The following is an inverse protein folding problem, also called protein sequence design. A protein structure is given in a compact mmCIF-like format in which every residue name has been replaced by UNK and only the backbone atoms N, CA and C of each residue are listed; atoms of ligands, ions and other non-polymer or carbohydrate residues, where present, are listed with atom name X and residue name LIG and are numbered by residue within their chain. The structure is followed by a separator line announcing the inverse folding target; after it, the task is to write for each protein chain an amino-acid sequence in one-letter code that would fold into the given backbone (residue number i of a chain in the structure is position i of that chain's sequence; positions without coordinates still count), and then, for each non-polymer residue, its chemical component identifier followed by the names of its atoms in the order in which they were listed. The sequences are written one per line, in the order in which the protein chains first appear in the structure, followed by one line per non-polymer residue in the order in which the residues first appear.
data_IF_188634585400
#
_entry.id   IF_188634585400
#
_cell.length_a   1.000
_cell.length_b   1.000
_cell.length_c   1.000
_cell.angle_alpha   90.00
_cell.angle_beta   90.00
_cell.angle_gamma   90.00
#
_symmetry.space_group_name_H-M   'P 1'
#
loop_
_entity.id
_entity.type
_entity.pdbx_description
1 polymer ?
#
# COMPACT_ATOMS: atom_id res chain seq x y z
N UNK A 1 -0.93 9.80 20.60
CA UNK A 1 -0.95 8.30 21.98
C UNK A 1 -1.99 7.57 21.64
N UNK A 2 -2.09 6.84 21.03
CA UNK A 2 -3.39 5.63 21.09
C UNK A 2 -2.74 4.45 22.15
N UNK A 3 -3.51 4.38 22.46
CA UNK A 3 -3.52 2.64 24.09
C UNK A 3 -4.42 1.83 23.29
N UNK A 4 -4.26 1.04 23.90
CA UNK A 4 -4.97 -0.51 23.67
C UNK A 4 -4.71 -1.49 24.77
N UNK A 5 -5.53 -2.24 25.61
CA UNK A 5 -5.13 -3.18 26.38
C UNK A 5 -3.88 -2.96 27.52
N UNK A 6 -3.50 -1.67 27.19
CA UNK A 6 -3.04 -0.58 28.47
C UNK A 6 -1.39 -0.83 27.95
N UNK A 7 -1.14 -0.85 26.58
CA UNK A 7 -0.03 -1.11 25.46
C UNK A 7 -0.14 0.56 24.73
N UNK A 8 0.75 1.29 24.27
CA UNK A 8 0.73 2.55 23.59
C UNK A 8 1.43 2.02 22.28
N UNK A 9 1.03 3.26 21.38
CA UNK A 9 1.54 3.49 20.17
C UNK A 9 1.55 4.79 20.20
N UNK A 10 2.65 5.67 20.21
CA UNK A 10 2.94 6.95 20.45
C UNK A 10 4.29 7.34 19.08
N UNK A 11 4.63 8.45 19.00
CA UNK A 11 4.74 9.60 17.52
C UNK A 11 5.74 10.46 19.13
N UNK A 12 6.86 9.82 18.73
CA UNK A 12 7.67 11.44 19.62
C UNK A 12 8.68 11.85 18.87
N UNK A 13 8.93 13.67 19.44
CA UNK A 13 9.63 14.58 19.36
C UNK A 13 9.80 14.88 18.01
N UNK A 14 8.41 15.24 17.50
CA UNK A 14 7.33 15.61 16.00
C UNK A 14 7.76 17.09 15.93
N UNK A 15 8.67 17.12 14.97
CA UNK A 15 8.97 18.21 14.72
C UNK A 15 8.65 18.51 13.28
N UNK A 16 8.76 19.67 12.21
CA UNK A 16 9.16 20.62 11.27
C UNK A 16 8.59 21.40 10.70
N UNK A 17 8.51 21.61 9.29
CA UNK A 17 7.99 23.10 8.95
C UNK A 17 7.71 22.84 7.36
N UNK A 18 6.65 23.90 7.48
CA UNK A 18 5.73 23.34 5.93
C UNK A 18 5.87 25.41 5.60
N UNK A 19 5.75 25.49 4.24
CA UNK A 19 5.63 26.93 3.72
C UNK A 19 3.99 26.85 2.76
N UNK A 20 3.02 27.27 3.01
CA UNK A 20 1.70 27.31 2.13
C UNK A 20 1.63 28.33 1.12
N UNK A 21 1.25 28.65 -0.03
CA UNK A 21 0.72 29.53 -1.00
C UNK A 21 -1.06 29.09 -1.31
N UNK A 22 -1.42 30.11 -1.61
CA UNK A 22 -2.78 30.18 -2.21
C UNK A 22 -4.00 28.90 -1.11
N UNK A 23 -3.93 28.82 0.26
CA UNK A 23 -4.78 28.24 0.66
C UNK A 23 -6.32 28.67 0.91
N UNK A 24 -6.73 28.09 -0.08
CA UNK A 24 -8.82 28.82 0.27
C UNK A 24 -9.53 27.87 1.17
N UNK A 25 -10.91 28.22 1.68
CA UNK A 25 -11.66 27.62 2.13
C UNK A 25 -13.30 28.24 1.47
N UNK A 26 -13.60 27.67 0.78
CA UNK A 26 -14.64 28.38 0.27
C UNK A 26 -16.26 27.62 -0.21
N UNK A 27 -17.31 28.09 -0.71
CA UNK A 27 -18.43 27.31 -1.06
C UNK A 27 -17.96 27.18 -2.59
N UNK A 28 -18.02 26.02 -2.90
CA UNK A 28 -18.17 26.11 -4.61
C UNK A 28 -18.52 24.45 -4.97
N UNK A 29 -17.63 24.39 -6.27
CA UNK A 29 -18.30 23.04 -7.14
C UNK A 29 -16.90 22.05 -6.99
N UNK A 30 -17.15 21.15 -7.01
CA UNK A 30 -16.23 19.79 -7.01
C UNK A 30 -15.76 19.65 -8.90
N UNK A 31 -15.00 19.08 -9.24
CA UNK A 31 -14.52 18.55 -10.40
C UNK A 31 -15.19 17.84 -11.19
N UNK A 32 -16.47 17.41 -10.65
CA UNK A 32 -17.74 16.96 -11.23
C UNK A 32 -18.81 17.62 -11.13
N UNK A 33 -19.00 19.21 -10.85
CA UNK A 33 -19.59 20.00 -10.67
C UNK A 33 -20.86 19.76 -9.21
N UNK A 34 -20.42 19.05 -8.49
CA UNK A 34 -20.93 19.20 -7.04
C UNK A 34 -20.91 20.19 -6.12
N UNK A 35 -21.92 20.99 -5.73
CA UNK A 35 -22.00 21.49 -4.50
C UNK A 35 -20.97 21.33 -3.30
N UNK A 36 -20.06 21.98 -2.76
CA UNK A 36 -19.33 21.54 -1.69
C UNK A 36 -19.01 22.85 -1.23
N UNK A 37 -17.74 22.32 0.36
CA UNK A 37 -17.08 23.07 0.81
C UNK A 37 -16.10 23.28 0.27
N UNK A 38 -14.70 23.43 -0.32
CA UNK A 38 -13.64 23.20 -0.99
C UNK A 38 -12.76 23.78 -0.10
N UNK A 39 -11.54 22.90 0.24
CA UNK A 39 -10.29 23.17 0.46
C UNK A 39 -9.39 22.92 -0.66
N UNK A 40 -8.50 24.38 -1.22
CA UNK A 40 -7.38 24.11 -2.04
C UNK A 40 -6.63 25.02 -2.31
N UNK A 41 -5.35 24.21 -2.59
CA UNK A 41 -4.05 24.53 -2.02
C UNK A 41 -3.42 24.82 -3.34
N UNK A 42 -3.15 25.97 -3.73
CA UNK A 42 -1.61 26.04 -5.29
C UNK A 42 -0.57 25.47 -4.92
N UNK A 43 -0.02 25.78 -3.61
CA UNK A 43 1.25 24.70 -3.21
C UNK A 43 1.33 25.11 -2.14
N UNK A 44 2.56 23.49 -1.64
CA UNK A 44 2.42 23.21 -0.15
C UNK A 44 3.78 22.91 0.09
N UNK A 45 4.85 23.32 0.76
CA UNK A 45 6.32 22.46 0.26
C UNK A 45 7.00 22.41 2.11
N UNK A 46 7.24 21.38 2.48
CA UNK A 46 7.91 21.24 3.58
C UNK A 46 8.61 20.27 4.07
N UNK A 47 8.76 19.73 5.31
CA UNK A 47 9.45 19.05 5.53
C UNK A 47 9.20 18.25 7.39
N UNK A 48 8.58 17.28 7.34
CA UNK A 48 7.53 16.62 8.59
C UNK A 48 8.62 15.57 9.26
N UNK A 49 8.81 15.39 10.73
CA UNK A 49 9.73 14.46 10.75
C UNK A 49 9.16 13.97 12.53
N UNK A 50 9.13 12.72 12.43
CA UNK A 50 8.81 11.80 14.12
C UNK A 50 10.44 11.18 14.39
N UNK A 51 11.14 11.86 15.28
CA UNK A 51 12.50 11.17 16.09
C UNK A 51 11.92 9.64 16.56
N UNK A 52 10.87 9.32 16.99
CA UNK A 52 10.96 8.23 17.78
C UNK A 52 9.48 7.55 17.40
N UNK A 53 8.95 6.14 16.67
CA UNK A 53 7.77 5.78 16.59
C UNK A 53 7.86 4.49 18.22
N UNK A 54 7.08 4.74 19.35
CA UNK A 54 7.17 3.53 20.12
C UNK A 54 5.91 3.06 20.33
N UNK A 55 6.19 1.36 20.37
CA UNK A 55 5.16 0.67 20.53
C UNK A 55 5.28 -0.46 21.18
N UNK A 56 4.45 -1.02 22.20
CA UNK A 56 4.16 -2.04 22.92
C UNK A 56 5.39 -1.79 24.25
N UNK A 57 6.02 -2.52 24.90
CA UNK A 57 6.80 -2.37 26.05
C UNK A 57 7.69 -1.39 26.31
N UNK A 58 8.25 -0.83 26.95
CA UNK A 58 8.66 0.99 27.01
C UNK A 58 10.21 0.84 26.90
N UNK A 59 10.34 1.23 25.94
CA UNK A 59 12.30 1.91 25.50
C UNK A 59 12.22 0.90 24.14
N UNK A 60 10.90 0.58 23.43
CA UNK A 60 10.73 -0.21 22.11
C UNK A 60 10.47 0.85 21.44
N UNK A 61 11.10 0.97 20.03
CA UNK A 61 11.13 2.09 19.10
C UNK A 61 11.20 1.13 17.58
N UNK A 62 10.21 1.63 16.53
CA UNK A 62 10.24 1.27 15.36
C UNK A 62 11.56 2.60 14.72
N UNK A 63 11.99 2.83 15.34
CA UNK A 63 13.04 4.17 14.45
C UNK A 63 12.21 5.63 14.59
N UNK A 64 13.10 6.34 13.91
CA UNK A 64 12.44 7.70 13.10
C UNK A 64 11.99 7.73 11.56
N UNK A 65 11.35 8.88 11.23
CA UNK A 65 10.58 8.61 10.08
C UNK A 65 10.95 10.18 9.99
N UNK A 66 11.71 10.63 8.39
CA UNK A 66 11.66 12.00 7.69
C UNK A 66 10.64 12.26 6.29
N UNK A 67 10.09 12.95 6.36
CA UNK A 67 9.15 13.66 4.69
C UNK A 67 9.56 14.19 4.22
N UNK A 68 10.23 14.82 3.08
CA UNK A 68 10.14 16.05 2.62
C UNK A 68 9.01 16.14 1.59
N UNK A 69 8.50 16.64 1.10
CA UNK A 69 7.52 16.81 0.13
C UNK A 69 7.36 18.16 -0.44
N UNK A 70 6.20 18.81 -1.47
CA UNK A 70 5.74 19.42 -2.80
C UNK A 70 4.91 18.72 -2.76
N UNK A 71 3.85 19.29 -2.73
CA UNK A 71 2.39 19.79 -3.46
C UNK A 71 2.67 20.87 -4.41
N UNK A 72 2.22 20.73 -5.61
CA UNK A 72 2.03 21.57 -6.66
C UNK A 72 1.65 20.98 -7.70
N UNK A 73 0.53 22.07 -8.60
CA UNK A 73 -0.22 21.40 -9.88
C UNK A 73 0.88 20.82 -10.95
N UNK A 74 0.74 19.80 -11.62
CA UNK A 74 1.10 19.32 -12.25
C UNK A 74 0.19 18.72 -13.61
N UNK A 75 0.66 17.64 -14.72
CA UNK A 75 -0.17 17.25 -15.65
C UNK A 75 0.42 16.09 -15.73
N UNK A 76 0.36 14.96 -15.42
CA UNK A 76 0.10 13.47 -15.53
C UNK A 76 -0.35 12.77 -16.16
N UNK A 77 -0.28 12.23 -17.33
CA UNK A 77 -0.92 11.69 -18.73
C UNK A 77 -2.02 12.10 -19.65
N UNK A 78 -1.47 13.66 -19.51
CA UNK A 78 -2.17 14.77 -20.30
C UNK A 78 -3.45 15.15 -19.28
N UNK A 79 -3.79 14.64 -18.16
CA UNK A 79 -4.44 15.57 -16.95
C UNK A 79 -3.87 16.63 -16.13
N UNK A 80 -4.41 17.42 -16.16
CA UNK A 80 -4.00 18.29 -14.67
C UNK A 80 -4.43 18.09 -13.32
N UNK A 81 -3.28 17.83 -12.41
CA UNK A 81 -4.07 17.34 -10.94
C UNK A 81 -3.44 18.64 -10.16
N UNK A 82 -4.74 18.90 -8.92
CA UNK A 82 -4.40 20.23 -8.52
C UNK A 82 -3.98 19.42 -7.13
N UNK A 83 -4.18 20.42 -6.03
CA UNK A 83 -4.42 19.79 -4.41
C UNK A 83 -5.85 20.63 -4.18
N UNK A 84 -7.09 19.59 -3.95
CA UNK A 84 -8.08 20.28 -3.26
C UNK A 84 -8.97 18.71 -2.62
N UNK A 85 -9.67 18.91 -1.52
CA UNK A 85 -10.56 18.78 -1.13
C UNK A 85 -11.85 18.92 -0.84
N UNK A 86 -12.82 18.69 -1.35
CA UNK A 86 -14.30 19.13 -1.34
C UNK A 86 -15.29 18.05 -0.89
N UNK A 87 -15.83 18.46 0.77
CA UNK A 87 -16.17 18.03 1.41
C UNK A 87 -17.74 18.46 0.96
N UNK A 88 -19.26 17.12 1.17
CA UNK A 88 -19.98 17.18 0.97
C UNK A 88 -20.67 16.41 1.65
N UNK A 89 -21.72 16.40 2.22
CA UNK A 89 -23.02 16.25 2.95
C UNK A 89 -23.33 14.95 2.33
N UNK A 90 -23.90 13.75 2.44
CA UNK A 90 -24.37 12.27 1.94
C UNK A 90 -22.73 11.19 1.70
N UNK A 91 -22.59 10.14 2.12
CA UNK A 91 -21.55 8.76 1.86
C UNK A 91 -21.85 8.20 1.14
N UNK A 92 -21.61 6.90 0.93
CA UNK A 92 -22.18 5.53 0.18
C UNK A 92 -23.74 5.81 0.16
N UNK A 93 -24.06 5.44 -1.14
CA UNK A 93 -25.69 5.55 -1.69
C UNK A 93 -26.22 4.45 -1.16
N UNK A 94 -25.91 3.65 -1.04
CA UNK A 94 -26.82 2.40 -0.41
C UNK A 94 -27.11 2.11 1.21
N UNK A 95 -26.02 3.20 1.96
CA UNK A 95 -25.84 3.62 3.43
C UNK A 95 -27.06 4.25 3.83
N UNK A 96 -27.81 5.08 3.03
CA UNK A 96 -29.00 6.27 3.42
C UNK A 96 -28.23 7.53 3.24
N UNK A 97 -28.78 8.49 4.03
CA UNK A 97 -28.56 9.64 3.57
C UNK A 97 -27.48 10.38 4.64
N UNK A 98 -27.02 9.86 5.92
CA UNK A 98 -26.52 9.99 6.62
C UNK A 98 -24.80 9.79 6.05
N UNK A 99 -24.21 10.66 6.47
CA UNK A 99 -22.08 10.26 6.21
C UNK A 99 -22.02 11.31 5.40
N UNK A 100 -20.42 11.36 5.08
CA UNK A 100 -20.04 12.47 4.48
C UNK A 100 -19.42 11.89 2.73
N UNK A 101 -18.94 12.76 2.39
CA UNK A 101 -17.95 12.61 1.10
C UNK A 101 -17.07 13.28 0.50
N UNK A 102 -16.01 12.88 0.56
CA UNK A 102 -14.80 13.90 0.07
C UNK A 102 -14.20 13.19 -1.27
N UNK A 103 -14.32 14.80 -2.07
CA UNK A 103 -14.10 14.38 -3.41
C UNK A 103 -12.50 15.00 -3.20
N UNK A 104 -11.21 13.93 -3.29
CA UNK A 104 -10.31 14.56 -3.09
C UNK A 104 -9.69 14.30 -4.58
N UNK A 105 -8.44 15.64 -4.60
CA UNK A 105 -7.67 15.37 -5.62
C UNK A 105 -6.49 15.72 -5.33
N UNK A 106 -5.35 15.45 -5.95
CA UNK A 106 -4.30 15.57 -5.09
C UNK A 106 -2.52 15.43 -6.33
N UNK A 107 -2.23 16.04 -6.24
CA UNK A 107 -0.76 16.06 -6.78
C UNK A 107 0.68 16.54 -5.95
N UNK A 108 0.99 15.33 -5.59
CA UNK A 108 2.74 15.15 -5.03
C UNK A 108 3.83 15.71 -5.97
N UNK A 109 4.59 16.58 -6.22
CA UNK A 109 5.69 16.61 -7.30
C UNK A 109 6.81 16.07 -7.17
N UNK A 110 6.99 16.31 -5.39
CA UNK A 110 8.32 15.69 -5.34
C UNK A 110 8.57 15.20 -3.58
N UNK A 111 8.73 14.24 -3.30
CA UNK A 111 9.15 13.66 -2.03
C UNK A 111 10.31 13.02 -1.81
N UNK A 112 11.00 13.04 -0.48
CA UNK A 112 12.06 11.96 -0.43
C UNK A 112 11.34 11.47 1.14
N UNK A 113 11.51 10.36 1.35
CA UNK A 113 11.08 9.54 2.67
C UNK A 113 12.35 8.86 3.56
N UNK A 114 12.72 9.29 4.47
CA UNK A 114 13.19 8.49 5.06
C UNK A 114 13.13 7.64 6.64
N UNK A 115 13.62 6.45 6.36
CA UNK A 115 13.43 6.23 7.76
C UNK A 115 14.46 5.59 8.38
N UNK A 116 14.93 6.16 9.69
CA UNK A 116 16.34 6.07 9.92
C UNK A 116 16.17 5.19 12.16
N UNK A 117 16.90 4.04 11.83
CA UNK A 117 17.16 3.72 12.85
C UNK A 117 18.21 3.29 13.21
N UNK A 118 18.97 3.49 14.73
CA UNK A 118 20.24 3.25 15.17
C UNK A 118 20.92 4.05 14.43
N UNK A 119 21.13 4.98 14.11
CA UNK A 119 22.38 5.68 13.08
C UNK A 119 22.45 4.96 11.45
N UNK A 120 21.46 3.91 11.07
CA UNK A 120 21.34 3.80 9.93
C UNK A 120 19.82 4.39 9.19
N UNK A 121 20.51 4.58 8.03
CA UNK A 121 19.11 5.54 7.30
C UNK A 121 18.96 4.59 6.01
N UNK A 122 17.23 4.55 5.47
CA UNK A 122 17.20 4.26 4.22
C UNK A 122 16.12 6.00 3.79
N UNK A 123 16.45 5.82 1.81
CA UNK A 123 15.82 7.11 1.55
C UNK A 123 14.89 6.72 0.82
N UNK A 124 13.91 6.50 0.64
CA UNK A 124 12.91 6.75 -0.83
C UNK A 124 12.95 7.80 -1.48
N UNK A 125 13.76 7.95 -2.69
CA UNK A 125 13.78 9.10 -3.45
C UNK A 125 12.94 9.61 -4.12
N UNK A 126 12.74 10.44 -4.42
CA UNK A 126 12.01 11.05 -5.43
C UNK A 126 10.52 10.53 -5.65
N UNK A 127 9.47 10.66 -4.48
CA UNK A 127 8.24 10.21 -4.47
C UNK A 127 7.60 11.31 -5.13
N UNK A 128 6.99 10.55 -6.69
CA UNK A 128 5.42 11.51 -7.34
C UNK A 128 4.50 10.78 -6.95
N UNK A 129 3.22 11.40 -6.35
CA UNK A 129 1.67 10.68 -6.82
C UNK A 129 0.75 11.99 -7.26
N UNK A 130 -0.18 11.09 -7.98
CA UNK A 130 -1.23 12.07 -8.68
C UNK A 130 -2.77 10.97 -8.12
N UNK A 131 -3.77 11.86 -8.38
CA UNK A 131 -4.62 11.07 -8.12
C UNK A 131 -6.11 11.94 -7.82
N UNK A 132 -7.25 11.36 -8.40
CA UNK A 132 -8.66 11.91 -7.94
C UNK A 132 -9.95 10.43 -7.55
N UNK A 133 -10.75 11.35 -6.94
CA UNK A 133 -11.73 10.33 -6.38
C UNK A 133 -12.54 10.47 -5.37
N UNK A 134 -13.48 9.50 -4.98
CA UNK A 134 -14.21 10.07 -3.83
C UNK A 134 -13.91 8.98 -2.83
N UNK A 135 -14.15 9.75 -1.64
CA UNK A 135 -13.80 8.75 -0.60
C UNK A 135 -15.21 8.87 0.27
N UNK A 136 -15.57 7.88 1.02
CA UNK A 136 -17.20 8.55 1.30
C UNK A 136 -16.95 7.67 2.99
N UNK A 137 -17.32 8.25 4.35
CA UNK A 137 -17.43 8.07 5.13
C UNK A 137 -19.17 7.74 5.67
N UNK A 138 -19.08 6.39 6.46
CA UNK A 138 -20.73 6.15 6.86
C UNK A 138 -20.51 5.57 8.52
N UNK A 139 -21.08 5.59 9.12
CA UNK A 139 -21.36 4.71 10.24
C UNK A 139 -22.30 3.67 9.85
N UNK A 140 -21.73 2.37 9.57
CA UNK A 140 -22.96 1.22 9.13
C UNK A 140 -23.47 0.22 10.13
N UNK A 141 -24.52 -0.56 9.69
CA UNK A 141 -24.64 -1.80 10.42
C UNK A 141 -24.65 -2.88 9.53
N UNK A 142 -24.02 -4.04 10.37
CA UNK A 142 -24.29 -5.14 9.55
C UNK A 142 -25.79 -5.57 8.66
N UNK A 143 -25.86 -5.75 7.27
CA UNK A 143 -26.92 -6.30 6.38
C UNK A 143 -26.28 -6.23 4.88
N UNK A 144 -27.42 -5.99 4.21
CA UNK A 144 -27.32 -5.78 2.77
C UNK A 144 -28.15 -4.88 2.62
N UNK A 145 -28.05 -3.62 1.60
CA UNK A 145 -28.78 -2.39 1.44
C UNK A 145 -28.60 -2.16 0.07
N UNK A 146 -29.07 -2.38 -0.60
CA UNK A 146 -29.42 -1.71 -2.04
C UNK A 146 -28.32 -2.93 -2.49
N UNK A 147 -28.17 -4.42 -2.20
CA UNK A 147 -27.54 -4.98 -2.77
C UNK A 147 -25.90 -4.54 -2.37
N UNK A 148 -25.55 -3.74 -1.63
CA UNK A 148 -24.10 -4.09 -0.98
C UNK A 148 -24.72 -4.49 0.09
N UNK A 149 -22.86 -5.04 0.39
CA UNK A 149 -22.94 -5.77 2.23
C UNK A 149 -22.19 -4.32 2.92
N UNK A 150 -22.87 -4.06 4.05
CA UNK A 150 -22.38 -3.73 4.91
C UNK A 150 -21.92 -4.11 6.33
N UNK A 151 -21.03 -3.66 7.10
CA UNK A 151 -20.56 -4.30 8.40
C UNK A 151 -20.56 -3.51 9.82
N UNK A 152 -20.60 -3.96 10.52
CA UNK A 152 -21.15 -2.61 11.92
C UNK A 152 -19.75 -2.29 12.20
N UNK A 153 -19.97 -0.53 12.10
CA UNK A 153 -18.79 0.22 12.31
C UNK A 153 -18.48 1.49 11.34
N UNK A 154 -17.25 2.10 11.50
CA UNK A 154 -17.03 3.14 10.75
C UNK A 154 -16.50 2.62 9.19
N UNK A 155 -17.46 2.82 8.33
CA UNK A 155 -16.90 2.80 6.91
C UNK A 155 -16.52 3.62 6.04
N UNK A 156 -15.60 3.44 5.50
CA UNK A 156 -14.48 4.04 4.95
C UNK A 156 -14.88 3.33 3.09
N UNK A 157 -15.60 4.17 2.15
CA UNK A 157 -15.41 3.66 1.11
C UNK A 157 -14.83 4.71 -0.34
N UNK A 158 -14.26 3.99 -1.07
CA UNK A 158 -13.65 4.31 -2.04
C UNK A 158 -14.09 4.38 -4.07
N UNK A 159 -14.59 4.88 -3.87
CA UNK A 159 -15.48 5.43 -5.23
C UNK A 159 -14.95 5.83 -6.39
N UNK A 160 -14.34 5.20 -7.40
CA UNK A 160 -13.51 5.58 -8.87
C UNK A 160 -12.29 6.30 -8.44
N UNK A 161 -11.64 5.65 -7.66
CA UNK A 161 -10.23 6.97 -7.04
C UNK A 161 -9.26 6.78 -7.95
N UNK A 162 -9.23 7.31 -9.11
CA UNK A 162 -7.98 6.75 -10.40
C UNK A 162 -6.92 7.73 -9.65
N UNK A 163 -5.67 6.93 -9.41
CA UNK A 163 -4.04 7.67 -8.97
C UNK A 163 -3.47 6.81 -9.65
N UNK A 164 -2.19 7.53 -9.26
CA UNK A 164 -0.73 7.12 -9.57
C UNK A 164 0.43 7.42 -8.60
N UNK A 165 1.26 6.67 -8.34
CA UNK A 165 2.86 6.93 -7.92
C UNK A 165 3.67 6.53 -8.78
N UNK A 166 5.25 6.84 -8.24
CA UNK A 166 6.51 6.66 -9.08
C UNK A 166 7.67 7.04 -8.15
N UNK A 167 8.74 6.46 -8.40
CA UNK A 167 9.23 6.77 -7.25
C UNK A 167 11.06 6.83 -8.22
N UNK A 168 12.25 6.96 -8.12
CA UNK A 168 13.30 7.02 -8.70
C UNK A 168 14.12 6.08 -8.07
N UNK A 169 13.88 5.52 -6.93
CA UNK A 169 14.73 4.52 -6.33
C UNK A 169 14.89 4.90 -4.39
N UNK A 170 16.14 4.02 -4.02
CA UNK A 170 16.51 3.94 -2.75
C UNK A 170 17.80 4.08 -2.77
N UNK A 171 18.45 5.00 -1.71
CA UNK A 171 19.64 5.60 -1.16
C UNK A 171 19.81 5.18 0.61
N UNK A 172 20.99 4.29 1.12
CA UNK A 172 21.55 4.17 1.86
C UNK A 172 21.99 4.69 2.63
N UNK A 173 21.96 5.22 3.65
CA UNK A 173 23.60 5.93 4.24
C UNK A 173 22.86 7.53 4.71
N UNK A 174 23.09 7.75 3.51
CA UNK A 174 23.17 9.35 3.44
C UNK A 174 22.59 9.91 1.97
N UNK A 175 22.33 10.99 2.21
CA UNK A 175 21.55 11.58 0.90
C UNK A 175 22.31 12.10 -0.61
N UNK A 176 23.82 11.75 -0.36
CA UNK A 176 24.65 11.60 -1.24
C UNK A 176 24.50 10.66 -2.04
N UNK A 177 24.42 9.27 -1.28
CA UNK A 177 24.56 7.67 -1.56
C UNK A 177 24.14 7.55 -2.94
N UNK A 178 24.73 6.63 -3.76
CA UNK A 178 24.05 6.53 -5.10
C UNK A 178 22.94 5.87 -5.29
N UNK A 179 22.17 5.78 -6.12
CA UNK A 179 20.77 5.88 -6.30
C UNK A 179 20.84 4.57 -6.50
N UNK A 180 19.60 3.69 -6.03
CA UNK A 180 19.62 2.51 -6.18
C UNK A 180 18.07 1.69 -6.98
N UNK A 181 18.23 0.91 -7.50
CA UNK A 181 16.66 0.64 -7.97
C UNK A 181 15.72 0.11 -6.69
N UNK A 182 16.56 -0.59 -5.97
CA UNK A 182 15.78 -1.03 -4.89
C UNK A 182 14.87 -2.00 -4.79
N UNK A 183 14.63 -2.50 -5.86
CA UNK A 183 13.52 -3.58 -6.61
C UNK A 183 13.27 -4.78 -6.07
N UNK A 184 14.44 -5.71 -5.27
CA UNK A 184 15.19 -6.41 -4.47
C UNK A 184 14.79 -6.49 -3.49
N UNK A 185 14.53 -5.22 -2.21
CA UNK A 185 13.69 -4.55 -1.15
C UNK A 185 12.21 -4.56 -1.36
N UNK A 186 12.09 -3.34 -2.41
CA UNK A 186 10.64 -2.91 -2.48
C UNK A 186 9.61 -4.41 -3.13
N UNK A 187 10.17 -4.79 -3.70
CA UNK A 187 9.06 -6.12 -4.01
C UNK A 187 8.73 -6.97 -3.26
N UNK A 188 10.17 -7.37 -2.21
CA UNK A 188 9.55 -7.94 -0.49
C UNK A 188 8.58 -7.31 0.19
N UNK A 189 8.77 -5.75 0.41
CA UNK A 189 7.64 -5.14 0.55
C UNK A 189 6.20 -4.67 0.11
N UNK A 190 6.26 -5.76 -0.90
CA UNK A 190 5.12 -5.36 -2.05
C UNK A 190 4.93 -4.00 -2.61
N UNK A 191 5.98 -3.06 -2.74
CA UNK A 191 6.47 -1.99 -3.12
C UNK A 191 6.77 -1.78 -4.57
N UNK A 192 5.90 -1.22 -5.75
CA UNK A 192 6.01 -1.01 -6.71
C UNK A 192 6.64 0.25 -7.01
N UNK A 193 7.98 0.36 -8.08
CA UNK A 193 8.86 1.61 -8.35
C UNK A 193 7.53 2.18 -9.15
N UNK A 194 6.94 1.84 -9.62
CA UNK A 194 5.54 2.62 -10.53
C UNK A 194 4.49 2.25 -10.00
N UNK A 195 3.05 2.93 -10.02
CA UNK A 195 2.20 2.26 -10.06
C UNK A 195 0.71 3.14 -10.43
N UNK A 196 -0.06 2.94 -11.63
CA UNK A 196 -1.01 3.46 -12.13
C UNK A 196 -2.38 2.77 -11.49
N UNK A 197 -3.60 2.89 -10.85
CA UNK A 197 -4.93 2.54 -10.83
C UNK A 197 -5.95 3.19 -10.92
N UNK A 198 -7.43 2.16 -11.22
CA UNK A 198 -8.57 3.19 -10.68
C UNK A 198 -8.77 1.84 -9.41
N UNK A 199 -9.54 2.55 -8.04
CA UNK A 199 -9.25 1.77 -6.95
C UNK A 199 -11.07 1.88 -6.66
N UNK A 200 -11.98 0.91 -6.20
CA UNK A 200 -13.16 0.87 -5.99
C UNK A 200 -13.38 -0.21 -4.25
N UNK A 201 -13.78 0.27 -3.82
CA UNK A 201 -13.94 -0.68 -2.32
C UNK A 201 -14.34 0.21 -0.95
N UNK A 202 -14.32 -0.49 -0.41
CA UNK A 202 -14.37 -0.15 1.22
C UNK A 202 -13.30 -0.63 2.59
N UNK A 203 -13.24 0.24 3.38
CA UNK A 203 -12.90 -0.49 4.73
C UNK A 203 -13.73 -0.12 5.73
N UNK A 204 -14.25 -1.19 6.73
CA UNK A 204 -15.20 -1.18 7.59
C UNK A 204 -14.20 -1.54 8.80
N UNK A 205 -14.51 -0.30 9.91
CA UNK A 205 -13.37 -0.40 11.51
C UNK A 205 -14.95 -0.81 12.42
N UNK A 206 -14.93 -1.97 13.20
CA UNK A 206 -15.27 -2.45 13.77
C UNK A 206 -14.99 -2.20 14.86
N UNK A 207 -15.80 -1.94 16.65
CA UNK A 207 -14.98 -2.20 17.65
C UNK A 207 -14.64 -3.43 17.93
N UNK A 208 -13.23 -3.41 18.96
CA UNK A 208 -13.22 -4.65 20.04
C UNK A 208 -11.84 -5.98 18.67
N UNK A 209 -10.97 -5.85 19.15
CA UNK A 209 -10.17 -7.17 18.65
C UNK A 209 -10.24 -8.30 18.47
N UNK A 210 -9.00 -9.32 18.73
CA UNK A 210 -8.70 -11.18 19.05
C UNK A 210 -9.61 -11.43 20.62
N UNK A 211 -8.95 -10.73 21.40
CA UNK A 211 -9.71 -10.11 22.75
C UNK A 211 -9.79 -9.29 23.33
N UNK A 212 -11.10 -8.53 23.68
CA UNK A 212 -10.98 -7.31 24.51
C UNK A 212 -11.13 -6.05 23.91
N UNK A 213 -10.11 -4.80 24.18
CA UNK A 213 -10.37 -3.69 23.40
C UNK A 213 -9.02 -4.18 22.13
N UNK A 214 -9.02 -2.97 21.01
CA UNK A 214 -9.07 -3.36 19.42
C UNK A 214 -9.89 -2.75 18.37
N UNK A 215 -9.48 -3.22 17.33
CA UNK A 215 -10.54 -3.46 16.11
C UNK A 215 -10.42 -4.24 15.15
N UNK A 216 -11.88 -4.35 14.57
CA UNK A 216 -11.91 -5.68 13.73
C UNK A 216 -12.41 -4.74 12.47
N UNK A 217 -11.85 -5.48 11.58
CA UNK A 217 -11.53 -4.47 10.15
C UNK A 217 -12.06 -5.52 9.17
N UNK A 218 -13.39 -5.26 8.31
CA UNK A 218 -13.55 -5.86 6.84
C UNK A 218 -13.48 -4.85 5.78
N UNK A 219 -13.34 -5.51 4.96
CA UNK A 219 -12.63 -4.80 3.41
C UNK A 219 -12.91 -5.59 2.03
N UNK A 220 -13.38 -4.97 1.29
CA UNK A 220 -13.28 -5.00 -0.18
C UNK A 220 -12.84 -4.62 -0.72
N UNK A 221 -11.44 -4.68 -1.88
CA UNK A 221 -11.04 -3.87 -2.59
C UNK A 221 -11.17 -4.40 -4.31
N UNK A 222 -11.57 -3.16 -4.56
CA UNK A 222 -11.73 -3.47 -6.47
C UNK A 222 -10.27 -2.74 -6.69
N UNK A 223 -9.26 -3.47 -7.47
CA UNK A 223 -8.66 -2.62 -8.32
C UNK A 223 -8.99 -2.67 -9.97
N UNK A 224 -8.58 -2.14 -10.57
CA UNK A 224 -8.63 -2.24 -12.04
C UNK A 224 -8.17 -1.10 -12.81
N UNK A 225 -7.74 -1.31 -14.26
CA UNK A 225 -6.85 -0.57 -15.43
C UNK A 225 -5.33 -0.83 -14.66
N UNK A 226 -5.05 -1.33 -13.76
CA UNK A 226 -3.74 -1.16 -12.86
C UNK A 226 -2.26 -1.49 -13.93
N UNK A 227 -1.07 -1.03 -13.35
CA UNK A 227 -0.40 -0.84 -14.37
C UNK A 227 0.95 -0.49 -13.01
N UNK A 228 1.43 -1.84 -12.96
CA UNK A 228 2.49 -1.50 -12.14
C UNK A 228 4.04 -2.23 -12.77
N UNK A 229 5.02 -0.79 -12.00
CA UNK A 229 5.99 -1.36 -12.68
C UNK A 229 6.67 -2.45 -11.42
N UNK A 230 7.90 -4.09 -12.17
CA UNK A 230 7.92 -4.68 -11.10
C UNK A 230 9.48 -4.34 -10.66
N UNK A 231 10.28 -3.94 -12.15
CA UNK A 231 11.15 -3.02 -12.15
C UNK A 231 11.38 -1.90 -13.07
N UNK A 232 11.98 -1.04 -12.91
CA UNK A 232 11.64 -0.06 -13.66
C UNK A 232 12.93 0.79 -12.96
N UNK A 233 13.99 1.32 -14.11
CA UNK A 233 15.02 2.61 -14.16
C UNK A 233 14.37 4.06 -13.54
N UNK A 234 15.28 4.56 -12.85
CA UNK A 234 14.47 5.86 -12.36
C UNK A 234 13.78 6.93 -13.47
N UNK A 235 12.75 7.70 -13.20
CA UNK A 235 11.77 8.63 -14.06
C UNK A 235 12.65 9.65 -14.12
N UNK A 236 13.80 10.21 -13.45
CA UNK A 236 14.73 11.52 -13.60
C UNK A 236 16.37 10.92 -13.15
N UNK A 237 17.08 11.35 -13.58
CA UNK A 237 18.55 11.20 -13.29
C UNK A 237 19.50 12.12 -13.58
N UNK A 238 18.46 13.35 -13.63
CA UNK A 238 19.15 14.78 -13.16
C UNK A 238 19.01 15.74 -15.14
N UNK A 239 18.19 15.16 -16.03
CA UNK A 239 18.03 15.76 -17.12
C UNK A 239 16.31 15.86 -17.33
N UNK A 240 15.93 15.48 -16.71
CA UNK A 240 14.75 15.79 -16.35
C UNK A 240 13.54 14.21 -16.68
N UNK A 241 12.46 14.47 -16.61
CA UNK A 241 11.57 13.53 -16.40
C UNK A 241 11.44 12.21 -18.31
N UNK A 242 12.06 10.94 -17.87
CA UNK A 242 11.62 10.03 -19.02
C UNK A 242 10.68 8.79 -18.44
N UNK A 243 10.44 8.58 -19.91
CA UNK A 243 9.62 7.12 -19.12
C UNK A 243 10.60 6.20 -18.97
N UNK A 244 9.76 5.83 -17.72
CA UNK A 244 10.31 4.64 -17.29
C UNK A 244 10.22 3.17 -17.74
N UNK A 245 12.01 2.80 -18.17
CA UNK A 245 11.82 1.47 -18.52
C UNK A 245 12.09 -0.03 -17.90
N UNK A 246 11.54 -1.29 -17.87
CA UNK A 246 11.86 -2.03 -17.38
C UNK A 246 10.87 -3.53 -17.53
N UNK A 247 10.50 -4.33 -15.77
CA UNK A 247 9.43 -5.23 -16.21
C UNK A 247 8.07 -4.61 -15.91
N UNK A 248 6.90 -4.86 -16.15
CA UNK A 248 5.87 -4.05 -15.99
C UNK A 248 4.52 -5.12 -16.04
N UNK A 249 3.88 -4.71 -15.16
CA UNK A 249 2.21 -5.57 -14.86
C UNK A 249 0.94 -4.72 -15.46
N UNK A 250 0.85 -4.76 -16.60
CA UNK A 250 -0.45 -4.38 -17.48
C UNK A 250 -1.69 -4.94 -17.18
N UNK A 251 -2.71 -4.19 -17.79
CA UNK A 251 -4.11 -4.35 -17.78
C UNK A 251 -4.60 -5.61 -16.47
N UNK A 252 -3.96 -5.09 -15.16
CA UNK A 252 -4.20 -5.70 -14.16
C UNK A 252 -5.44 -5.33 -13.21
N UNK A 253 -6.10 -6.47 -12.76
CA UNK A 253 -7.24 -6.13 -12.08
C UNK A 253 -6.98 -6.95 -10.41
N UNK A 254 -7.35 -6.44 -9.44
CA UNK A 254 -7.31 -6.85 -8.49
C UNK A 254 -8.25 -7.16 -7.68
N UNK A 255 -8.69 -7.74 -7.09
CA UNK A 255 -10.17 -8.37 -6.32
C UNK A 255 -9.86 -9.25 -5.16
N UNK A 256 -9.75 -8.20 -3.82
CA UNK A 256 -9.38 -8.33 -2.11
C UNK A 256 -10.06 -8.30 -1.04
N UNK A 257 -10.65 -9.49 -0.13
CA UNK A 257 -11.30 -9.37 0.77
C UNK A 257 -11.18 -9.93 2.06
N UNK A 258 -11.56 -9.31 2.84
CA UNK A 258 -10.69 -9.72 4.50
C UNK A 258 -12.09 -9.89 5.19
N UNK A 259 -12.07 -10.44 6.10
CA UNK A 259 -13.17 -10.38 6.42
C UNK A 259 -12.56 -11.12 8.31
N UNK A 260 -13.23 -10.09 9.45
CA UNK A 260 -13.21 -10.37 10.67
C UNK A 260 -11.44 -10.64 11.21
N UNK A 261 -10.46 -9.39 10.46
CA UNK A 261 -9.21 -8.75 11.05
C UNK A 261 -9.32 -8.34 11.95
N UNK A 262 -8.53 -8.58 13.04
CA UNK A 262 -8.72 -8.13 14.29
C UNK A 262 -7.20 -7.62 14.40
N UNK A 263 -6.94 -5.91 15.30
CA UNK A 263 -5.60 -5.46 15.14
C UNK A 263 -6.06 -4.87 16.66
N UNK A 264 -4.49 -5.39 17.26
CA UNK A 264 -4.52 -5.23 18.66
C UNK A 264 -2.66 -4.89 18.62
N UNK A 265 -2.77 -3.94 19.84
CA UNK A 265 -1.45 -3.51 20.26
C UNK A 265 -0.90 -4.30 21.75
N UNK A 266 0.00 -4.84 21.60
CA UNK A 266 0.60 -6.22 22.40
C UNK A 266 1.73 -5.55 22.90
N UNK A 267 2.06 -6.37 24.12
CA UNK A 267 3.57 -5.90 24.32
C UNK A 267 4.92 -5.84 23.97
N UNK A 268 4.65 -6.89 22.82
CA UNK A 268 5.02 -7.22 21.79
C UNK A 268 5.16 -6.37 20.87
N UNK A 269 4.18 -5.78 20.53
CA UNK A 269 4.00 -4.45 19.07
C UNK A 269 2.81 -4.63 18.44
N UNK A 270 2.24 -4.71 17.74
CA UNK A 270 1.09 -4.83 16.59
C UNK A 270 1.25 -5.97 16.35
N UNK A 271 -0.24 -6.54 16.66
CA UNK A 271 -0.90 -7.92 16.39
C UNK A 271 -1.72 -7.86 15.59
N UNK A 272 -1.94 -8.41 14.26
CA UNK A 272 -2.88 -8.86 13.33
C UNK A 272 -3.41 -10.33 13.24
N UNK A 273 -4.79 -10.62 13.78
CA UNK A 273 -5.10 -11.75 13.14
C UNK A 273 -6.35 -11.92 12.22
N UNK A 274 -6.07 -12.28 11.38
CA UNK A 274 -7.18 -12.62 9.91
C UNK A 274 -7.71 -13.72 10.31
N UNK A 275 -9.43 -14.08 10.24
CA UNK A 275 -10.36 -15.01 10.30
C UNK A 275 -10.21 -15.69 8.99
N UNK A 276 -10.34 -14.52 8.21
CA UNK A 276 -10.47 -15.17 6.14
C UNK A 276 -10.16 -14.13 5.67
N UNK A 277 -9.21 -14.77 4.56
CA UNK A 277 -9.15 -13.66 3.38
C UNK A 277 -8.63 -14.17 2.34
N UNK A 278 -9.59 -13.54 0.99
CA UNK A 278 -8.99 -14.19 -0.09
C UNK A 278 -9.05 -13.15 -1.18
N UNK A 279 -8.00 -13.33 -2.73
CA UNK A 279 -7.65 -12.35 -3.52
C UNK A 279 -7.85 -12.97 -4.37
N UNK A 280 -7.82 -12.39 -5.68
CA UNK A 280 -7.58 -12.69 -7.10
C UNK A 280 -7.34 -11.31 -7.75
N UNK A 281 -5.35 -11.27 -8.11
CA UNK A 281 -4.77 -10.84 -8.86
C UNK A 281 -4.67 -11.29 -10.85
N UNK A 282 -5.45 -10.25 -11.64
CA UNK A 282 -5.35 -11.30 -12.83
C UNK A 282 -4.90 -9.97 -13.87
N UNK A 283 -3.54 -10.52 -14.26
CA UNK A 283 -2.45 -9.46 -15.03
C UNK A 283 -2.63 -9.96 -16.33
N UNK A 284 -3.15 -8.83 -17.18
CA UNK A 284 -3.28 -9.45 -18.53
C UNK A 284 -2.05 -9.44 -19.36
N UNK A 285 -0.89 -8.50 -18.83
CA UNK A 285 0.00 -8.63 -19.52
C UNK A 285 2.00 -8.57 -18.72
N UNK A 286 2.55 -9.33 -18.72
CA UNK A 286 3.82 -8.88 -17.85
C UNK A 286 4.76 -8.60 -19.28
N UNK A 287 4.62 -7.22 -19.25
CA UNK A 287 5.77 -6.49 -20.23
C UNK A 287 7.02 -6.63 -19.77
N UNK A 288 8.16 -6.93 -21.19
CA UNK A 288 9.61 -5.88 -21.39
C UNK A 288 9.57 -4.92 -22.02
N UNK A 289 9.99 -3.56 -21.40
CA UNK A 289 10.48 -2.24 -22.16
C UNK A 289 9.70 -1.44 -21.44
N UNK A 290 8.42 -1.02 -21.71
CA UNK A 290 7.43 -0.42 -20.77
C UNK A 290 6.17 -0.68 -20.69
N UNK A 291 5.24 -0.15 -20.37
CA UNK A 291 4.16 -0.49 -19.48
C UNK A 291 3.25 0.12 -20.70
N UNK A 292 3.02 0.57 -21.58
CA UNK A 292 2.38 1.04 -22.73
C UNK A 292 2.49 -0.39 -23.91
N UNK A 293 3.60 -0.47 -24.47
CA UNK A 293 3.78 -1.06 -26.15
C UNK A 293 4.77 -2.16 -25.91
N UNK A 294 5.38 -2.69 -24.95
CA UNK A 294 6.51 -3.61 -24.34
C UNK A 294 5.66 -4.61 -24.97
N UNK A 295 7.11 -5.63 -25.13
CA UNK A 295 6.63 -7.16 -25.75
C UNK A 295 6.16 -7.47 -24.49
N UNK A 296 4.83 -8.69 -24.61
CA UNK A 296 4.22 -9.38 -23.57
C UNK A 296 4.59 -10.45 -23.15
N UNK A 297 5.44 -10.81 -21.85
CA UNK A 297 5.48 -12.54 -21.87
C UNK A 297 4.10 -13.34 -21.19
N UNK A 298 3.31 -12.71 -21.25
CA UNK A 298 1.97 -14.16 -20.88
C UNK A 298 1.32 -12.94 -20.02
N UNK A 299 0.24 -13.48 -19.70
CA UNK A 299 -0.88 -13.30 -18.74
C UNK A 299 -0.60 -14.20 -16.99
N UNK A 300 -0.13 -13.31 -16.29
CA UNK A 300 -0.21 -13.71 -14.80
C UNK A 300 -1.68 -14.07 -14.10
N UNK A 301 -2.24 -14.91 -13.77
CA UNK A 301 -3.09 -15.27 -12.47
C UNK A 301 -2.82 -15.25 -11.30
N UNK A 302 -2.66 -14.77 -10.00
CA UNK A 302 -2.77 -15.49 -8.97
C UNK A 302 -4.17 -15.33 -8.12
N UNK A 303 -4.75 -16.36 -7.41
CA UNK A 303 -5.85 -16.51 -6.31
C UNK A 303 -4.68 -17.01 -5.30
N UNK A 304 -5.29 -16.40 -4.18
CA UNK A 304 -4.56 -16.56 -3.13
C UNK A 304 -6.17 -17.17 -1.97
N UNK A 305 -6.01 -17.46 -1.15
CA UNK A 305 -7.34 -18.20 -0.06
C UNK A 305 -6.79 -18.73 1.18
N UNK A 306 -6.67 -17.63 2.44
CA UNK A 306 -6.76 -18.12 4.09
C UNK A 306 -7.61 -18.26 4.72
N UNK A 307 -7.31 -18.89 6.15
CA UNK A 307 -8.19 -18.56 7.25
C UNK A 307 -6.93 -18.90 8.39
N UNK A 308 -7.02 -18.00 9.23
CA UNK A 308 -6.48 -18.33 10.57
C UNK A 308 -4.75 -17.47 10.28
N UNK A 309 -4.74 -16.74 9.54
CA UNK A 309 -3.55 -16.16 9.14
C UNK A 309 -3.15 -15.20 10.47
N UNK A 310 -2.03 -15.06 10.58
CA UNK A 310 -1.18 -13.62 11.49
C UNK A 310 -0.39 -13.38 11.65
N UNK A 311 -0.05 -11.97 12.08
CA UNK A 311 1.25 -10.90 11.51
C UNK A 311 1.40 -10.54 12.61
N UNK A 312 2.55 -10.47 12.74
CA UNK A 312 3.11 -9.48 14.21
C UNK A 312 3.83 -8.44 13.81
N UNK A 313 3.77 -7.36 13.91
CA UNK A 313 4.69 -6.59 14.13
C UNK A 313 5.28 -5.78 15.17
N UNK A 314 6.49 -5.93 15.38
CA UNK A 314 7.28 -5.38 16.47
C UNK A 314 8.72 -5.04 15.98
N UNK A 315 8.91 -4.03 17.41
CA UNK A 315 10.59 -2.97 17.31
C UNK A 315 11.62 -4.03 17.44
N UNK A 316 13.04 -4.06 16.67
CA UNK A 316 13.85 -5.08 16.86
C UNK A 316 14.14 -5.47 15.92
N UNK A 317 15.65 -5.43 15.51
CA UNK A 317 15.82 -6.52 14.31
C UNK A 317 15.45 -8.37 13.80
N UNK A 318 15.82 -8.86 13.35
CA UNK A 318 15.42 -9.78 12.72
C UNK A 318 16.25 -11.01 13.89
N UNK A 319 17.06 -10.71 14.64
CA UNK A 319 18.04 -11.33 15.33
C UNK A 319 19.18 -12.55 14.70
N UNK A 320 19.57 -12.71 15.69
CA UNK A 320 20.81 -13.59 14.87
C UNK A 320 20.34 -14.88 14.54
N UNK A 321 20.70 -15.45 13.45
CA UNK A 321 19.91 -16.77 12.65
C UNK A 321 21.11 -17.67 12.44
N UNK A 322 21.33 -18.62 12.87
CA UNK A 322 22.06 -19.46 12.03
C UNK A 322 21.23 -20.24 10.61
N UNK A 323 21.79 -20.13 9.58
CA UNK A 323 21.69 -20.19 8.17
C UNK A 323 22.14 -21.63 8.07
N UNK A 324 21.03 -22.75 7.76
CA UNK A 324 21.81 -24.04 7.37
C UNK A 324 22.33 -25.01 8.52
N UNK A 325 21.95 -24.73 9.57
CA UNK A 325 22.56 -25.46 10.52
C UNK A 325 21.56 -25.63 11.87
N UNK A 326 22.01 -25.74 13.20
CA UNK A 326 21.50 -25.52 14.45
C UNK A 326 22.23 -25.00 15.27
N UNK A 327 21.52 -24.25 16.13
CA UNK A 327 22.72 -23.55 17.33
C UNK A 327 22.24 -22.21 17.60
N UNK A 328 22.18 -21.79 18.68
CA UNK A 328 22.12 -20.18 19.01
C UNK A 328 23.07 -19.50 19.48
N UNK A 329 23.88 -19.84 18.98
CA UNK A 329 25.71 -18.79 18.51
C UNK A 329 26.57 -19.37 17.76
N UNK A 330 26.87 -18.35 17.15
CA UNK A 330 27.89 -18.54 15.80
C UNK A 330 28.53 -20.04 16.31
N UNK A 331 29.69 -20.31 17.21
CA UNK A 331 29.75 -21.54 17.03
C UNK A 331 29.11 -22.85 17.52
N UNK A 332 28.16 -23.01 18.08
CA UNK A 332 27.19 -23.82 17.86
C UNK A 332 26.65 -24.28 16.22
N UNK A 333 26.09 -22.81 15.49
CA UNK A 333 25.79 -22.50 14.06
C UNK A 333 26.90 -23.59 13.19
N UNK A 334 27.75 -22.67 13.16
CA UNK A 334 29.01 -23.25 12.31
C UNK A 334 29.57 -24.96 12.66
N UNK A 335 29.61 -25.27 14.16
CA UNK A 335 29.76 -27.16 14.89
C UNK A 335 28.63 -27.27 14.11
N UNK A 336 27.76 -27.62 13.46
CA UNK A 336 26.05 -28.17 12.82
C UNK A 336 26.56 -27.58 11.43
N UNK A 337 27.71 -27.25 11.33
CA UNK A 337 27.23 -26.74 9.56
C UNK A 337 26.59 -26.05 8.60
N UNK A 338 26.28 -24.78 9.44
CA UNK A 338 25.58 -23.43 9.40
C UNK A 338 26.26 -22.44 9.63
N UNK A 339 25.50 -21.45 8.97
CA UNK A 339 26.53 -20.23 8.63
C UNK A 339 25.76 -19.17 9.57
N UNK A 340 26.24 -17.91 10.86
CA UNK A 340 25.80 -17.48 11.41
C UNK A 340 25.76 -16.08 10.94
N UNK A 341 24.27 -15.52 10.92
CA UNK A 341 24.07 -14.67 10.67
C UNK A 341 23.55 -13.52 11.81
N UNK A 342 24.70 -12.31 11.82
CA UNK A 342 24.12 -11.35 12.44
C UNK A 342 23.24 -10.30 12.04
N UNK A 343 21.84 -10.38 12.47
CA UNK A 343 20.47 -9.59 11.68
C UNK A 343 20.76 -8.51 13.05
N UNK A 344 21.25 -8.71 13.94
CA UNK A 344 20.93 -7.23 14.57
C UNK A 344 19.89 -7.24 15.81
N UNK A 345 19.94 -6.64 16.22
CA UNK A 345 18.52 -6.06 17.47
C UNK A 345 18.04 -4.81 16.73
N UNK A 346 18.15 -4.36 15.50
CA UNK A 346 17.98 -2.92 15.25
C UNK A 346 16.70 -3.38 14.24
N UNK A 347 15.94 -2.35 14.17
CA UNK A 347 14.96 -2.04 12.96
C UNK A 347 13.41 -2.71 13.43
N UNK A 348 12.74 -3.20 11.95
CA UNK A 348 11.27 -3.70 12.15
C UNK A 348 10.91 -5.01 11.76
N UNK A 349 10.71 -6.17 12.83
CA UNK A 349 10.46 -7.66 12.65
C UNK A 349 9.13 -8.12 12.11
N UNK A 350 9.14 -8.33 11.42
CA UNK A 350 7.31 -8.61 10.96
C UNK A 350 7.47 -10.48 10.50
N UNK A 351 6.83 -10.66 11.82
CA UNK A 351 6.15 -12.30 12.25
C UNK A 351 5.11 -12.59 11.07
N UNK A 352 4.81 -13.21 9.98
CA UNK A 352 3.78 -13.46 9.51
C UNK A 352 3.64 -15.15 9.54
N UNK A 353 2.31 -15.88 9.70
CA UNK A 353 2.15 -16.75 10.00
C UNK A 353 0.60 -17.06 8.60
N UNK A 354 0.99 -17.66 7.34
CA UNK A 354 0.61 -17.22 6.59
C UNK A 354 -0.80 -19.12 6.01
N UNK A 355 -1.33 -18.76 6.17
CA UNK A 355 -2.37 -20.31 6.37
C UNK A 355 -3.14 -20.20 5.24
N UNK A 356 -2.33 -21.10 4.29
CA UNK A 356 -3.24 -21.16 3.05
C UNK A 356 -4.09 -22.67 3.61
N UNK A 357 -5.72 -22.20 2.93
CA UNK A 357 -7.01 -23.03 3.31
C UNK A 357 -6.90 -24.08 1.82
N UNK A 358 -7.80 -25.03 1.92
CA UNK A 358 -8.66 -25.95 1.29
C UNK A 358 -9.62 -25.05 0.50
N UNK A 359 -9.29 -24.89 -0.93
CA UNK A 359 -10.79 -24.72 -1.64
C UNK A 359 -11.93 -24.57 -1.83
N UNK A 360 -12.42 -23.85 -1.33
CA UNK A 360 -14.07 -23.49 -0.89
C UNK A 360 -15.23 -23.39 -2.76
N UNK A 361 -14.55 -22.49 -3.34
CA UNK A 361 -15.05 -21.99 -4.54
C UNK A 361 -13.95 -21.94 -5.86
N UNK A 362 -14.74 -21.51 -7.40
CA UNK A 362 -13.51 -20.70 -8.35
C UNK A 362 -12.97 -19.59 -7.69
N UNK A 363 -13.46 -18.89 -6.25
CA UNK A 363 -13.26 -17.25 -5.69
C UNK A 363 -11.86 -17.70 -4.73
N UNK A 364 -12.58 -18.71 -3.95
CA UNK A 364 -11.70 -18.77 -2.82
C UNK A 364 -10.91 -20.23 -2.63
N UNK A 365 -9.89 -20.15 -3.58
CA UNK A 365 -9.10 -20.56 -3.85
C UNK A 365 -7.55 -20.53 -3.97
N UNK A 366 -6.58 -21.17 -3.98
CA UNK A 366 -5.20 -21.02 -4.13
C UNK A 366 -4.68 -21.50 -5.40
N UNK A 367 -4.48 -20.74 -6.17
CA UNK A 367 -3.68 -21.11 -7.58
C UNK A 367 -3.22 -19.82 -8.50
N UNK A 368 -2.07 -20.78 -8.90
CA UNK A 368 -1.31 -19.96 -9.55
C UNK A 368 -1.30 -19.87 -11.52
N UNK A 369 -1.81 -19.63 -12.15
CA UNK A 369 -1.47 -19.45 -13.85
C UNK A 369 -0.87 -18.54 -14.18
N UNK A 370 -0.29 -19.73 -15.56
CA UNK A 370 0.44 -18.91 -16.43
C UNK A 370 -0.08 -18.93 -17.70
N UNK A 371 -0.15 -17.85 -18.57
CA UNK A 371 -0.52 -18.03 -20.16
C UNK A 371 -0.29 -17.39 -21.15
N UNK A 372 0.52 -18.49 -22.27
CA UNK A 372 0.82 -17.47 -23.43
C UNK A 372 0.74 -18.02 -24.92
N UNK A 373 1.27 -17.37 -25.59
CA UNK A 373 0.51 -17.76 -27.13
C UNK A 373 -0.76 -17.88 -27.36
N UNK A 374 -1.33 -16.55 -26.45
CA UNK A 374 -3.04 -15.93 -26.61
C UNK A 374 -3.29 -15.25 -28.39
N UNK A 375 -4.14 -15.80 -28.81
CA UNK A 375 -4.65 -15.36 -29.91
C UNK A 375 -5.17 -13.57 -29.36
N UNK A 376 -5.13 -12.85 -30.70
CA UNK A 376 -5.74 -11.73 -30.73
C UNK A 376 -7.28 -11.48 -31.30
N UNK A 377 -7.57 -10.03 -30.53
CA UNK A 377 -8.54 -9.44 -31.04
C UNK A 377 -8.77 -8.67 -32.53
N UNK A 378 -9.60 -8.29 -32.99
CA UNK A 378 -9.89 -7.25 -33.85
C UNK A 378 -8.96 -5.95 -34.14
N UNK A 379 -8.62 -5.52 -32.84
CA UNK A 379 -7.43 -4.33 -32.31
C UNK A 379 -5.98 -4.93 -31.94
N UNK A 380 -5.58 -6.05 -32.00
CA UNK A 380 -4.62 -6.83 -32.27
C UNK A 380 -4.48 -7.23 -30.31
N UNK A 381 -5.45 -7.20 -29.91
CA UNK A 381 -5.03 -7.13 -28.18
C UNK A 381 -4.82 -8.55 -27.82
N UNK A 382 -4.25 -9.03 -26.94
CA UNK A 382 -4.20 -10.48 -26.72
C UNK A 382 -5.29 -10.59 -25.96
N UNK A 383 -6.37 -11.68 -26.26
CA UNK A 383 -7.91 -12.83 -25.29
C UNK A 383 -7.25 -13.36 -24.48
N UNK A 384 -7.65 -13.13 -23.22
CA UNK A 384 -7.35 -14.06 -21.76
C UNK A 384 -8.11 -15.06 -22.25
N UNK A 385 -7.24 -15.87 -21.44
CA UNK A 385 -8.20 -17.28 -22.31
C UNK A 385 -8.05 -18.68 -23.71
N UNK A 386 -7.60 -17.75 -24.43
CA UNK A 386 -7.35 -18.52 -25.50
C UNK A 386 -6.09 -19.21 -25.54
N UNK A 387 -5.13 -18.86 -24.43
CA UNK A 387 -3.65 -19.50 -24.43
C UNK A 387 -3.70 -20.77 -24.61
N UNK A 388 -2.00 -21.65 -24.36
CA UNK A 388 -1.76 -22.68 -23.73
C UNK A 388 -1.31 -22.06 -22.26
N UNK A 389 -2.21 -22.69 -21.44
CA UNK A 389 -2.07 -22.54 -19.99
C UNK A 389 -1.24 -23.44 -19.38
N UNK A 390 -0.51 -22.86 -18.24
CA UNK A 390 0.24 -23.85 -17.06
C UNK A 390 -0.61 -23.40 -15.99
N UNK A 391 -1.53 -24.39 -15.35
CA UNK A 391 -2.08 -23.76 -13.90
C UNK A 391 -1.31 -25.31 -12.52
N UNK A 392 -1.07 -24.42 -11.66
CA UNK A 392 -0.48 -24.62 -10.50
C UNK A 392 -1.23 -24.46 -9.31
#
# INVERSE_FOLDING_TARGET
LYHDDGHALALRDITGSYRIQDLRLDVGEDWRGRPAVGLTLGRMEGEFEVGAIEIGGAGKSFGAFNLSFLLEDQVFGGRNYTNALYLQGGGHVDAGAQGLRLAAQWSLRLSDLSYTEDGNRVIISGLQSWGQGDITVNVTRDGVQGGTRFYDGLRIGFEGLEAGYRINGMRVGSDDAPLQGGTELLLALGIYPAYDFTLDGHMTLGAGGASGEGLTINSDIHIRDGRAAVIAAPYDEGNGEQPQKGLWLTDMTYDGHVRNMTLDVTDEGLALATEESWSTMDIGNVRIGNGVDGESLGRLKIQRFEQGSTTLIKPGGAGNVCVGGAGASASACSASGGEWEMRGEEGVTIEMKNILARAQSSEKRNSLLWETNRTVDGQGRAVNGSGTRLVL
#
